data_IF_615375827018
#
_entry.id   IF_615375827018
#
_cell.length_a   1.000
_cell.length_b   1.000
_cell.length_c   1.000
_cell.angle_alpha   90.00
_cell.angle_beta   90.00
_cell.angle_gamma   90.00
#
_symmetry.space_group_name_H-M   'P 1'
#
loop_
_entity.id
_entity.type
_entity.pdbx_description
1 polymer ?
#
# COMPACT_ATOMS: atom_id res chain seq x y z
N UNK A 1 14.14 28.49 -21.36
CA UNK A 1 14.69 28.83 -19.77
C UNK A 1 13.07 28.04 -18.90
N UNK A 2 11.97 28.86 -19.29
CA UNK A 2 10.73 28.64 -18.36
C UNK A 2 10.34 26.92 -19.05
N UNK A 3 10.57 26.79 -20.04
CA UNK A 3 9.58 25.41 -20.02
C UNK A 3 10.67 24.30 -19.30
N UNK A 4 12.16 24.76 -19.42
CA UNK A 4 13.36 23.57 -18.96
C UNK A 4 12.90 23.89 -17.37
N UNK A 5 12.66 24.96 -16.52
CA UNK A 5 12.84 24.87 -15.29
C UNK A 5 11.29 24.27 -14.53
N UNK A 6 10.01 24.62 -15.83
CA UNK A 6 9.23 24.33 -15.61
C UNK A 6 9.18 22.41 -15.03
N UNK A 7 9.76 21.80 -16.12
CA UNK A 7 9.90 20.35 -16.41
C UNK A 7 11.14 19.97 -15.02
N UNK A 8 11.80 20.56 -14.33
CA UNK A 8 12.65 20.29 -13.55
C UNK A 8 11.88 20.73 -11.94
N UNK A 9 10.58 21.54 -12.14
CA UNK A 9 10.21 21.58 -11.06
C UNK A 9 9.17 20.31 -10.82
N UNK A 10 8.79 20.06 -11.98
CA UNK A 10 7.43 19.11 -12.14
C UNK A 10 7.71 17.33 -11.29
N UNK A 11 9.25 17.25 -12.15
CA UNK A 11 10.10 15.92 -11.85
C UNK A 11 10.42 15.77 -10.57
N UNK A 12 10.40 16.99 -9.79
CA UNK A 12 10.97 17.20 -8.31
C UNK A 12 9.94 17.28 -7.77
N UNK A 13 8.73 17.57 -7.70
CA UNK A 13 7.31 17.25 -7.22
C UNK A 13 7.04 15.64 -7.45
N UNK A 14 7.26 15.16 -8.50
CA UNK A 14 6.93 14.27 -8.73
C UNK A 14 7.73 12.85 -7.75
N UNK A 15 9.03 12.95 -8.04
CA UNK A 15 10.12 12.54 -7.06
C UNK A 15 9.73 12.43 -5.54
N UNK A 16 9.38 13.75 -5.52
CA UNK A 16 9.10 13.66 -3.81
C UNK A 16 7.83 13.23 -3.07
N UNK A 17 6.94 12.94 -3.83
CA UNK A 17 5.46 12.15 -3.97
C UNK A 17 5.74 10.56 -3.72
N UNK A 18 6.66 9.77 -4.84
CA UNK A 18 6.77 8.53 -4.72
C UNK A 18 7.73 8.13 -3.48
N UNK A 19 8.60 9.23 -2.92
CA UNK A 19 9.67 8.86 -1.85
C UNK A 19 8.08 9.26 -0.31
N UNK A 20 7.06 9.50 -0.51
CA UNK A 20 6.29 9.90 0.58
C UNK A 20 5.35 8.44 0.20
N UNK A 21 5.37 8.11 -0.72
CA UNK A 21 4.62 6.66 -1.39
C UNK A 21 4.98 5.84 -0.38
N UNK A 22 6.67 5.76 -0.75
CA UNK A 22 7.53 4.65 0.15
C UNK A 22 7.43 4.63 1.49
N UNK A 23 7.83 5.78 1.84
CA UNK A 23 7.64 5.84 3.59
C UNK A 23 6.62 5.44 4.06
N UNK A 24 5.08 5.59 3.29
CA UNK A 24 4.00 5.19 4.06
C UNK A 24 3.68 3.70 3.99
N UNK A 25 4.59 3.11 2.99
CA UNK A 25 4.27 1.45 2.39
C UNK A 25 5.57 1.05 3.26
N UNK A 26 6.45 1.55 4.11
CA UNK A 26 7.64 1.20 4.80
C UNK A 26 6.90 0.82 5.98
N UNK A 27 6.19 1.62 6.66
CA UNK A 27 5.35 2.13 7.79
C UNK A 27 4.52 0.95 7.64
N UNK A 28 3.72 0.40 6.54
CA UNK A 28 2.39 -0.34 6.77
C UNK A 28 3.44 -2.17 6.76
N UNK A 29 4.35 -1.99 6.30
CA UNK A 29 5.19 -3.42 6.19
C UNK A 29 5.87 -3.41 7.35
N UNK A 30 6.33 -2.45 8.07
CA UNK A 30 6.65 -2.75 9.30
C UNK A 30 5.13 -2.97 10.56
N UNK A 31 4.38 -1.97 10.18
CA UNK A 31 2.76 -2.86 11.34
C UNK A 31 2.09 -4.19 10.78
N UNK A 32 2.03 -4.70 9.84
CA UNK A 32 1.60 -5.81 9.03
C UNK A 32 1.48 -6.75 10.05
N UNK A 33 3.05 -7.04 10.40
CA UNK A 33 3.05 -8.70 11.26
C UNK A 33 2.38 -8.24 12.40
N UNK A 34 2.95 -7.01 13.47
CA UNK A 34 2.04 -6.67 14.68
C UNK A 34 0.63 -6.81 14.87
N UNK A 35 -0.17 -6.03 13.86
CA UNK A 35 -1.73 -6.33 13.46
C UNK A 35 -1.73 -7.91 13.15
N UNK A 36 -1.17 -8.81 12.63
CA UNK A 36 -1.72 -9.89 12.84
C UNK A 36 -1.90 -11.07 13.94
N UNK A 37 -0.67 -10.43 14.18
CA UNK A 37 -0.79 -11.14 16.34
C UNK A 37 -1.81 -10.33 16.98
N UNK A 38 -2.12 -8.97 16.95
CA UNK A 38 -2.74 -8.46 17.95
C UNK A 38 -4.30 -9.16 17.41
N UNK A 39 -4.79 -9.11 15.96
CA UNK A 39 -5.91 -9.91 15.42
C UNK A 39 -5.66 -11.26 15.91
N UNK A 40 -4.61 -12.41 16.30
CA UNK A 40 -4.96 -13.80 16.43
C UNK A 40 -5.40 -13.38 18.03
N UNK A 41 -4.58 -13.08 18.97
CA UNK A 41 -4.52 -12.46 20.36
C UNK A 41 -6.40 -12.53 20.73
N UNK A 42 -6.70 -11.42 20.00
CA UNK A 42 -8.18 -10.85 20.24
C UNK A 42 -9.36 -12.48 19.50
N UNK A 43 -9.24 -12.89 18.73
CA UNK A 43 -9.95 -14.08 18.61
C UNK A 43 -9.85 -14.89 19.33
N UNK A 44 -8.72 -15.18 20.05
CA UNK A 44 -8.33 -16.28 21.06
C UNK A 44 -9.73 -16.18 21.88
N UNK A 45 -9.08 -14.55 22.91
CA UNK A 45 -10.27 -14.23 23.91
C UNK A 45 -11.63 -14.41 23.69
N UNK A 46 -11.95 -13.49 22.30
CA UNK A 46 -13.35 -13.54 22.19
C UNK A 46 -13.94 -15.22 22.07
N UNK A 47 -13.30 -16.17 21.77
CA UNK A 47 -13.39 -17.10 21.80
C UNK A 47 -13.92 -18.11 23.11
N UNK A 48 -12.82 -17.72 23.80
CA UNK A 48 -12.78 -17.71 25.44
C UNK A 48 -13.86 -17.37 25.95
N UNK A 49 -14.05 -16.17 25.81
CA UNK A 49 -15.48 -15.84 26.55
C UNK A 49 -16.93 -16.33 25.97
N UNK A 50 -17.11 -16.64 24.92
CA UNK A 50 -17.78 -17.05 24.04
C UNK A 50 -18.22 -18.69 24.26
N UNK A 51 -17.17 -19.76 24.92
CA UNK A 51 -17.15 -21.00 24.92
C UNK A 51 -16.57 -21.19 26.06
N UNK A 52 -17.12 -22.36 26.79
CA UNK A 52 -16.58 -22.83 28.00
C UNK A 52 -14.69 -23.63 27.58
N UNK A 53 -14.46 -23.70 28.26
CA UNK A 53 -13.02 -24.02 27.33
C UNK A 53 -12.98 -25.67 27.13
N UNK A 54 -13.85 -26.49 27.55
CA UNK A 54 -14.09 -27.92 27.16
C UNK A 54 -14.64 -28.20 25.64
N UNK A 55 -15.10 -26.98 24.72
CA UNK A 55 -15.80 -27.45 23.65
C UNK A 55 -14.91 -26.66 22.68
N UNK A 56 -13.81 -25.70 22.79
CA UNK A 56 -12.93 -24.97 22.08
C UNK A 56 -12.04 -26.33 21.20
N UNK A 57 -12.75 -26.53 19.71
CA UNK A 57 -11.58 -27.40 18.63
C UNK A 57 -10.57 -26.68 18.79
N UNK A 58 -9.21 -27.24 18.64
CA UNK A 58 -7.81 -26.66 18.39
C UNK A 58 -7.79 -26.87 16.98
N UNK A 59 -7.88 -27.82 16.15
CA UNK A 59 -7.79 -27.69 15.03
C UNK A 59 -8.25 -26.74 14.00
N UNK A 60 -9.46 -26.67 14.35
CA UNK A 60 -10.91 -25.46 13.86
C UNK A 60 -9.91 -24.21 14.43
N UNK A 61 -9.62 -23.88 15.98
CA UNK A 61 -9.16 -22.44 15.58
C UNK A 61 -7.83 -22.12 15.21
N UNK A 62 -7.35 -23.30 14.63
CA UNK A 62 -5.66 -23.21 13.82
C UNK A 62 -6.00 -22.49 12.77
N UNK A 63 -6.92 -23.51 11.96
CA UNK A 63 -7.57 -23.18 10.82
C UNK A 63 -8.24 -21.32 11.05
N UNK A 64 -8.86 -21.21 11.70
CA UNK A 64 -9.82 -20.00 11.60
C UNK A 64 -8.58 -18.54 11.83
N UNK A 65 -7.19 -18.82 12.72
CA UNK A 65 -6.07 -18.29 12.55
C UNK A 65 -5.76 -18.26 11.03
N UNK A 66 -5.40 -19.26 10.55
CA UNK A 66 -4.49 -19.44 9.14
C UNK A 66 -5.45 -18.80 7.79
N UNK A 67 -6.88 -18.58 8.12
CA UNK A 67 -7.57 -18.04 7.10
C UNK A 67 -7.76 -16.25 7.57
N UNK A 68 -7.65 -15.96 8.77
CA UNK A 68 -7.44 -14.66 9.00
C UNK A 68 -5.87 -13.83 8.27
N UNK A 69 -4.85 -14.69 9.09
CA UNK A 69 -3.74 -14.20 8.77
C UNK A 69 -3.68 -14.03 7.44
N UNK A 70 -3.88 -15.40 6.30
CA UNK A 70 -4.37 -15.29 4.46
C UNK A 70 -5.06 -13.61 4.26
N UNK A 71 -6.28 -13.58 4.93
CA UNK A 71 -7.42 -11.96 4.42
C UNK A 71 -6.82 -11.34 4.62
N UNK A 72 -5.60 -10.81 5.71
CA UNK A 72 -4.78 -9.74 6.10
C UNK A 72 -3.29 -9.71 5.31
N UNK A 73 -3.15 -10.71 4.73
CA UNK A 73 -1.39 -10.18 4.17
C UNK A 73 -1.69 -9.31 3.07
N UNK A 74 -0.62 -8.30 3.28
CA UNK A 74 -0.83 -6.85 2.56
C UNK A 74 1.07 -7.95 1.32
N UNK A 75 1.57 -8.53 2.04
CA UNK A 75 3.01 -9.07 1.28
C UNK A 75 2.82 -8.90 -0.02
N UNK A 76 2.47 -9.21 -0.69
CA UNK A 76 2.42 -9.57 -2.78
C UNK A 76 2.06 -8.12 -2.83
N UNK A 77 0.92 -7.12 -1.99
CA UNK A 77 0.46 -5.86 -2.71
C UNK A 77 1.89 -4.80 -2.33
N UNK A 78 2.55 -5.22 -1.30
CA UNK A 78 3.20 -3.97 -0.98
C UNK A 78 4.73 -4.45 -2.24
N UNK A 79 5.01 -5.84 -1.96
CA UNK A 79 6.47 -5.94 -3.00
C UNK A 79 5.89 -5.64 -4.17
N UNK A 80 4.61 -5.61 -5.01
CA UNK A 80 4.46 -5.16 -6.43
C UNK A 80 4.75 -3.15 -6.49
N UNK A 81 4.03 -3.23 -5.20
CA UNK A 81 3.96 -1.47 -4.64
C UNK A 81 5.31 -0.81 -5.16
N UNK A 82 6.01 -1.25 -4.28
CA UNK A 82 7.81 -1.07 -4.33
C UNK A 82 8.39 -1.02 -5.70
N UNK A 83 8.51 -2.19 -6.40
CA UNK A 83 8.54 -2.33 -8.06
C UNK A 83 7.85 -1.32 -9.02
N UNK A 84 6.48 -0.70 -8.73
CA UNK A 84 5.76 -0.22 -9.83
C UNK A 84 6.37 1.65 -9.41
N UNK A 85 6.59 1.38 -7.82
CA UNK A 85 7.44 2.64 -7.54
C UNK A 85 9.21 3.30 -8.23
N UNK A 86 9.69 2.32 -8.26
CA UNK A 86 10.90 1.59 -9.09
C UNK A 86 10.35 2.13 -10.52
N UNK A 87 9.63 1.58 -11.22
CA UNK A 87 9.62 1.78 -13.00
C UNK A 87 8.85 2.75 -12.74
N UNK A 88 8.18 3.49 -12.24
CA UNK A 88 7.63 5.44 -12.17
C UNK A 88 8.92 6.25 -11.93
N UNK A 89 9.85 6.18 -11.19
CA UNK A 89 11.25 7.11 -11.03
C UNK A 89 12.21 6.37 -12.11
N UNK A 90 12.24 5.22 -12.92
CA UNK A 90 13.22 5.38 -14.22
C UNK A 90 11.98 5.64 -15.00
N UNK A 91 10.93 5.50 -15.30
CA UNK A 91 10.50 6.61 -16.43
C UNK A 91 10.00 7.87 -16.47
N UNK A 92 10.71 8.36 -14.92
CA UNK A 92 10.23 9.49 -15.03
C UNK A 92 12.03 10.41 -15.36
N UNK A 93 13.53 9.78 -15.22
CA UNK A 93 14.64 9.86 -15.59
C UNK A 93 15.03 9.26 -17.04
N UNK A 94 14.47 8.61 -17.87
CA UNK A 94 14.01 8.84 -19.39
C UNK A 94 14.00 9.51 -20.36
N UNK A 95 15.08 9.37 -21.48
CA UNK A 95 15.23 10.18 -22.17
C UNK A 95 14.12 10.20 -23.28
N UNK A 96 13.32 9.42 -23.24
CA UNK A 96 12.43 9.72 -24.03
C UNK A 96 10.74 10.25 -23.75
N UNK A 97 9.55 10.91 -24.08
CA UNK A 97 8.62 10.99 -24.05
C UNK A 97 7.57 9.81 -22.94
N UNK A 98 7.93 9.32 -21.79
CA UNK A 98 7.09 8.45 -21.07
C UNK A 98 5.66 8.54 -20.55
N UNK A 99 4.88 10.22 -20.35
CA UNK A 99 3.37 10.09 -20.37
C UNK A 99 2.40 8.87 -20.78
N UNK A 100 2.50 8.17 -20.98
CA UNK A 100 1.77 7.00 -21.26
C UNK A 100 2.46 6.28 -20.24
N UNK A 101 3.39 5.55 -20.24
CA UNK A 101 4.05 4.82 -19.52
C UNK A 101 3.95 5.40 -17.60
N UNK A 102 3.96 6.61 -17.38
CA UNK A 102 3.86 6.99 -16.26
C UNK A 102 2.40 6.67 -15.97
N UNK A 103 1.59 7.27 -16.95
CA UNK A 103 -0.42 6.89 -16.52
C UNK A 103 -0.46 5.53 -16.23
N UNK A 104 0.21 4.36 -17.00
CA UNK A 104 0.01 2.92 -16.67
C UNK A 104 0.65 2.70 -15.59
N UNK A 105 2.08 3.02 -15.06
CA UNK A 105 2.44 2.94 -13.89
C UNK A 105 1.25 3.27 -12.92
N UNK A 106 1.29 4.42 -12.77
CA UNK A 106 0.54 5.29 -11.70
C UNK A 106 -0.96 4.17 -11.38
N UNK A 107 -1.66 3.55 -11.89
CA UNK A 107 -2.85 3.00 -11.70
C UNK A 107 -2.19 1.47 -11.44
N UNK A 108 -1.49 1.12 -11.83
CA UNK A 108 -0.91 -0.43 -10.87
C UNK A 108 -0.58 0.16 -9.67
N UNK A 109 0.02 1.40 -9.21
CA UNK A 109 -0.08 2.17 -7.94
C UNK A 109 -0.96 1.77 -7.10
N UNK A 110 -1.92 3.11 -7.89
CA UNK A 110 -3.32 2.53 -7.33
C UNK A 110 -3.94 1.29 -6.83
N UNK A 111 -3.69 0.35 -7.91
CA UNK A 111 -4.67 -1.00 -7.48
C UNK A 111 -3.97 -1.52 -6.21
N UNK A 112 -2.77 -1.31 -5.99
CA UNK A 112 -1.88 -1.93 -5.02
C UNK A 112 -2.22 -1.44 -3.73
N UNK A 113 -2.06 0.05 -4.11
CA UNK A 113 -2.98 0.58 -2.75
C UNK A 113 -4.17 0.82 -2.26
N UNK A 114 -5.05 0.31 -3.12
CA UNK A 114 -6.29 0.17 -2.97
C UNK A 114 -6.80 -1.18 -2.34
N UNK A 115 -6.03 -2.70 -2.16
CA UNK A 115 -5.90 -3.39 -1.84
C UNK A 115 -5.37 -3.62 -0.83
N UNK A 116 -4.12 -3.09 -0.71
CA UNK A 116 -3.53 -2.73 1.01
C UNK A 116 -4.86 -1.74 2.19
N UNK A 117 -5.78 -0.58 1.32
CA UNK A 117 -6.56 -0.63 1.99
C UNK A 117 -7.56 -1.46 2.52
N UNK A 118 -7.99 -2.33 1.39
CA UNK A 118 -8.95 -2.95 1.58
C UNK A 118 -8.96 -4.17 2.48
N UNK A 119 -7.52 -4.16 2.88
CA UNK A 119 -7.04 -5.74 3.83
C UNK A 119 -6.72 -4.89 5.10
N UNK A 120 -6.82 -3.34 5.07
CA UNK A 120 -5.73 -3.13 6.66
C UNK A 120 -6.11 -3.58 7.71
N UNK A 121 -7.73 -3.76 8.29
CA UNK A 121 -8.10 -4.33 9.26
C UNK A 121 -7.42 -3.66 10.23
N UNK A 122 -6.76 -2.42 10.21
CA UNK A 122 -5.69 -1.72 11.20
C UNK A 122 -5.72 -0.29 10.57
N UNK A 123 -6.44 0.37 12.17
CA UNK A 123 -6.67 1.87 11.65
C UNK A 123 -5.57 2.87 11.14
N UNK A 124 -3.95 2.14 11.91
CA UNK A 124 -2.45 2.54 11.23
C UNK A 124 -2.33 2.53 9.91
N UNK A 125 -2.85 1.32 9.43
CA UNK A 125 -2.62 1.09 8.40
C UNK A 125 -3.34 1.38 6.77
N UNK A 126 -4.26 1.84 7.59
CA UNK A 126 -6.10 2.42 6.81
C UNK A 126 -5.39 3.87 6.41
N UNK A 127 -5.42 4.36 7.58
CA UNK A 127 -4.00 5.93 7.19
C UNK A 127 -3.41 5.83 6.53
N UNK A 128 -2.31 5.34 6.41
CA UNK A 128 -1.45 5.36 5.78
C UNK A 128 -1.90 5.13 4.02
N UNK A 129 -2.66 3.88 3.76
CA UNK A 129 -2.81 3.53 2.72
C UNK A 129 -4.43 4.52 2.16
N UNK A 130 -4.67 5.74 2.85
CA UNK A 130 -5.28 6.57 2.57
C UNK A 130 -4.40 7.88 2.24
N UNK A 131 -3.26 8.32 2.80
CA UNK A 131 -2.69 9.07 2.71
C UNK A 131 -1.34 8.55 1.26
N UNK A 132 -0.81 7.53 0.87
CA UNK A 132 -0.63 6.89 -0.17
C UNK A 132 -1.67 7.61 -1.75
N UNK A 133 -2.96 7.13 -1.43
CA UNK A 133 -3.84 7.71 -2.21
C UNK A 133 -3.80 8.94 -2.45
N UNK A 134 -3.88 9.76 -1.71
CA UNK A 134 -3.76 11.33 -2.20
C UNK A 134 -2.48 11.77 -2.79
N UNK A 135 -1.09 11.17 -2.43
CA UNK A 135 -0.35 11.51 -3.28
C UNK A 135 -0.22 10.39 -4.78
N UNK A 136 -0.70 9.94 -5.08
CA UNK A 136 -1.01 9.17 -6.47
C UNK A 136 -2.03 9.73 -7.01
N UNK A 137 -3.37 10.57 -6.20
CA UNK A 137 -4.11 11.19 -7.01
C UNK A 137 -3.55 12.87 -7.17
N UNK A 138 -2.56 13.28 -6.70
CA UNK A 138 -1.77 14.89 -6.88
C UNK A 138 -0.76 13.99 -8.41
N UNK A 139 -0.06 12.73 -7.55
CA UNK A 139 0.99 12.37 -9.18
C UNK A 139 -0.31 12.20 -10.60
N UNK A 140 -1.06 11.49 -10.21
CA UNK A 140 -2.28 11.84 -11.45
C UNK A 140 -2.77 13.02 -11.97
N UNK A 141 -2.83 14.46 -11.09
CA UNK A 141 -3.04 15.93 -11.25
C UNK A 141 -2.03 16.62 -12.45
N UNK A 142 -0.68 15.94 -11.85
CA UNK A 142 0.68 16.75 -12.25
C UNK A 142 0.62 15.92 -13.72
N UNK A 143 0.24 14.84 -13.84
CA UNK A 143 0.43 13.91 -15.29
C UNK A 143 -0.38 14.60 -16.20
N UNK A 144 -1.79 14.56 -15.85
CA UNK A 144 -2.70 15.25 -16.70
C UNK A 144 -2.16 16.88 -16.67
N UNK A 145 -1.89 17.45 -16.26
CA UNK A 145 -1.39 18.66 -16.61
C UNK A 145 -0.06 19.00 -17.94
N UNK A 146 0.66 18.01 -17.55
CA UNK A 146 1.87 17.86 -18.75
C UNK A 146 1.38 17.29 -20.27
N UNK A 147 -0.07 16.96 -20.24
CA UNK A 147 -0.50 16.35 -21.48
C UNK A 147 -1.07 17.44 -22.37
#
# INVERSE_FOLDING_TARGET
KMRREEGAALREDLEQRTHAIDAHLDAIEERAPTRVEERQAQLRERLQELMDDEHLDPDRLETEIALLADKLDVTEECVRLHSHLKMFREALDADEPSGRKLKFVTQEIHREANTIGAKADDETISRYAVEMKEEIEKIKEQIRNVE
#
